data_IF_159734166436
#
_entry.id   IF_159734166436
#
_cell.length_a   1.000
_cell.length_b   1.000
_cell.length_c   1.000
_cell.angle_alpha   90.00
_cell.angle_beta   90.00
_cell.angle_gamma   90.00
#
_symmetry.space_group_name_H-M   'P 1'
#
loop_
_entity.id
_entity.type
_entity.pdbx_description
1 polymer ?
#
# COMPACT_ATOMS: atom_id res chain seq x y z
N UNK A 1 -17.60 -1.05 -5.53
CA UNK A 1 -16.75 -2.00 -5.93
C UNK A 1 -15.38 -1.16 -5.24
N UNK A 2 -14.92 -1.47 -3.79
CA UNK A 2 -14.66 -0.59 -3.17
C UNK A 2 -13.37 -0.93 -3.28
N UNK A 3 -12.71 0.28 -3.43
CA UNK A 3 -11.17 0.77 -3.93
C UNK A 3 -10.65 1.53 -3.13
N UNK A 4 -10.54 1.10 -1.90
CA UNK A 4 -9.68 2.52 -1.07
C UNK A 4 -9.17 1.60 0.29
N UNK A 5 -8.26 1.96 1.38
CA UNK A 5 -7.74 1.31 2.35
C UNK A 5 -7.99 2.49 3.32
N UNK A 6 -8.88 1.77 4.78
CA UNK A 6 -9.45 2.02 5.67
C UNK A 6 -8.30 1.94 6.65
N UNK A 7 -8.55 3.42 7.43
CA UNK A 7 -7.64 2.98 9.08
C UNK A 7 -8.57 2.97 10.02
N UNK A 8 -8.55 2.05 10.79
CA UNK A 8 -8.84 1.70 12.35
C UNK A 8 -8.15 2.03 13.75
N UNK A 9 -8.48 2.83 14.49
CA UNK A 9 -7.99 2.47 15.69
C UNK A 9 -7.57 1.26 16.17
N UNK A 10 -6.33 1.03 16.49
CA UNK A 10 -5.54 -0.49 17.24
C UNK A 10 -6.22 -0.18 18.68
N UNK A 11 -6.85 1.10 19.49
CA UNK A 11 -7.27 0.89 20.57
C UNK A 11 -8.56 0.82 20.74
N UNK A 12 -9.44 0.40 21.70
CA UNK A 12 -10.48 0.15 21.82
C UNK A 12 -11.05 1.70 22.24
N UNK A 13 -12.43 2.78 21.94
CA UNK A 13 -12.90 1.78 20.89
C UNK A 13 -12.35 2.03 19.26
N UNK A 14 -12.67 0.73 18.49
CA UNK A 14 -11.53 0.33 17.53
C UNK A 14 -12.17 1.01 16.36
N UNK A 15 -12.42 1.84 16.50
CA UNK A 15 -13.62 3.00 15.39
C UNK A 15 -12.25 3.26 13.83
N UNK A 16 -13.24 3.37 13.03
CA UNK A 16 -13.10 3.37 11.21
C UNK A 16 -13.05 5.28 11.75
N UNK A 17 -11.29 5.60 10.87
CA UNK A 17 -11.07 6.86 10.47
C UNK A 17 -12.04 7.17 9.50
N UNK A 18 -13.20 7.86 9.95
CA UNK A 18 -14.11 8.34 8.41
C UNK A 18 -13.82 9.45 7.55
N UNK A 19 -12.30 10.26 7.69
CA UNK A 19 -12.03 11.55 7.09
C UNK A 19 -10.92 10.88 6.22
N UNK A 20 -9.87 9.76 6.48
CA UNK A 20 -9.42 9.24 5.92
C UNK A 20 -9.36 7.78 4.89
N UNK A 21 -9.07 7.78 3.80
CA UNK A 21 -9.58 7.21 2.55
C UNK A 21 -8.23 7.06 1.78
N UNK A 22 -7.63 5.85 1.11
CA UNK A 22 -6.90 6.16 0.49
C UNK A 22 -7.00 5.27 -1.00
N UNK A 23 -7.30 6.13 -1.87
CA UNK A 23 -8.10 5.74 -3.33
C UNK A 23 -6.87 5.61 -4.42
N UNK A 24 -7.63 5.36 -5.82
CA UNK A 24 -6.75 5.23 -6.63
C UNK A 24 -6.28 3.84 -7.04
N UNK A 25 -5.55 3.20 -5.85
CA UNK A 25 -5.24 1.42 -6.54
C UNK A 25 -6.49 0.52 -6.67
N UNK A 26 -6.39 -0.47 -7.67
CA UNK A 26 -7.20 -1.07 -7.76
C UNK A 26 -7.06 -2.30 -7.25
N UNK A 27 -8.35 -2.33 -6.30
CA UNK A 27 -8.31 -4.14 -5.62
C UNK A 27 -9.28 -4.69 -6.09
N UNK A 28 -9.27 -5.60 -7.17
CA UNK A 28 -10.11 -6.48 -8.34
C UNK A 28 -9.49 -7.82 -8.10
N UNK A 29 -10.10 -8.88 -7.93
CA UNK A 29 -9.91 -10.01 -8.44
C UNK A 29 -8.68 -10.59 -7.62
N UNK A 30 -7.92 -9.61 -6.80
CA UNK A 30 -6.55 -10.26 -5.73
C UNK A 30 -6.84 -9.72 -4.41
N UNK A 31 -6.22 -10.51 -3.55
CA UNK A 31 -5.78 -10.09 -1.98
C UNK A 31 -5.19 -9.09 -2.14
N UNK A 32 -4.72 -8.15 -2.38
CA UNK A 32 -3.77 -6.89 -2.38
C UNK A 32 -3.67 -6.61 -0.72
N UNK A 33 -2.30 -6.36 -0.58
CA UNK A 33 -1.71 -6.09 0.74
C UNK A 33 -1.57 -4.22 0.79
N UNK A 34 -1.64 -3.89 2.01
CA UNK A 34 -0.66 -2.23 2.03
C UNK A 34 -0.22 -2.44 3.32
N UNK A 35 1.13 -1.70 3.76
CA UNK A 35 1.72 -1.70 4.77
C UNK A 35 2.12 0.04 5.35
N UNK A 36 2.44 0.34 6.59
CA UNK A 36 3.12 1.13 6.98
C UNK A 36 4.28 0.98 6.47
N UNK A 37 4.81 2.44 6.28
CA UNK A 37 6.70 2.16 6.79
C UNK A 37 6.83 2.91 8.33
N UNK A 38 7.94 2.64 8.19
CA UNK A 38 8.39 2.73 9.95
C UNK A 38 8.41 3.93 10.80
N UNK A 39 7.89 4.97 10.57
CA UNK A 39 7.48 5.83 11.43
C UNK A 39 5.99 6.13 10.73
N UNK A 40 5.26 5.53 10.11
CA UNK A 40 3.80 5.62 9.83
C UNK A 40 3.07 6.91 9.32
N UNK A 41 4.35 7.56 8.45
CA UNK A 41 4.09 8.86 7.89
C UNK A 41 3.77 8.25 6.17
N UNK A 42 4.25 7.39 6.21
CA UNK A 42 3.72 6.49 4.39
C UNK A 42 2.76 5.45 4.76
N UNK A 43 1.83 4.93 3.52
CA UNK A 43 1.54 3.90 3.45
C UNK A 43 2.16 3.55 1.70
N UNK A 44 2.23 1.95 1.88
CA UNK A 44 2.00 1.33 0.38
C UNK A 44 1.40 0.36 0.19
N UNK A 45 0.83 0.41 -1.01
CA UNK A 45 -0.49 -0.81 -1.33
C UNK A 45 0.33 -1.67 -2.45
N UNK A 46 0.10 -2.26 -2.70
CA UNK A 46 -0.05 -3.22 -4.37
C UNK A 46 -1.11 -2.96 -5.15
N UNK A 47 -1.33 -3.09 -6.40
CA UNK A 47 -2.67 -3.25 -6.85
C UNK A 47 -2.68 -4.12 -8.54
N UNK A 48 -4.44 -4.45 -8.56
CA UNK A 48 -4.12 -5.19 -9.64
C UNK A 48 -3.50 -4.89 -10.82
N UNK A 49 -3.21 -3.53 -11.41
CA UNK A 49 -2.61 -2.84 -12.21
C UNK A 49 -1.08 -2.90 -12.43
N UNK A 50 -0.93 -3.73 -11.09
CA UNK A 50 0.93 -4.03 -11.77
C UNK A 50 1.73 -2.92 -11.13
N UNK A 51 0.83 -2.16 -10.47
CA UNK A 51 1.62 -0.67 -9.63
C UNK A 51 1.90 -0.54 -8.58
N UNK A 52 2.75 -0.47 -7.54
CA UNK A 52 2.98 0.31 -6.15
C UNK A 52 2.05 1.54 -5.93
N UNK A 53 1.49 1.72 -5.03
CA UNK A 53 0.75 3.59 -5.02
C UNK A 53 1.22 3.49 -3.47
N UNK A 54 1.61 4.88 -3.42
CA UNK A 54 2.40 5.38 -1.77
C UNK A 54 1.18 6.72 -1.66
N UNK A 55 1.27 7.30 -0.42
CA UNK A 55 0.15 7.94 0.25
C UNK A 55 0.98 8.19 1.32
N UNK A 56 0.66 9.87 1.73
CA UNK A 56 1.04 10.52 3.00
C UNK A 56 -0.20 9.79 3.78
N UNK A 57 -0.04 8.89 5.00
CA UNK A 57 -0.75 8.61 5.97
C UNK A 57 -1.68 9.80 7.14
N UNK A 58 -0.77 11.16 6.74
CA UNK A 58 -2.29 11.92 7.57
C UNK A 58 -2.66 12.77 6.41
N UNK A 59 -2.59 13.26 5.41
CA UNK A 59 -3.51 14.02 4.41
C UNK A 59 -4.26 12.80 3.49
N UNK A 60 -3.77 11.58 3.15
CA UNK A 60 -4.54 11.09 2.64
C UNK A 60 -4.70 10.83 0.96
N UNK A 61 -3.84 12.08 0.78
CA UNK A 61 -3.08 12.20 -0.59
C UNK A 61 -1.97 11.03 -1.44
N UNK A 62 -2.44 10.91 -2.40
CA UNK A 62 -1.41 9.82 -3.33
C UNK A 62 -0.26 10.81 -3.46
N UNK A 63 1.15 9.82 -3.60
CA UNK A 63 2.34 10.92 -3.24
C UNK A 63 2.74 10.49 -4.63
N UNK A 64 3.08 8.98 -4.95
CA UNK A 64 3.96 8.42 -6.18
C UNK A 64 3.06 7.13 -6.58
N UNK A 65 2.60 6.76 -8.01
CA UNK A 65 2.61 5.76 -8.42
C UNK A 65 4.07 5.23 -9.09
N UNK A 66 3.93 3.87 -9.12
CA UNK A 66 4.97 3.00 -9.48
C UNK A 66 5.08 1.70 -10.25
N UNK A 67 5.15 1.76 -11.81
CA UNK A 67 4.92 0.12 -12.13
C UNK A 67 5.91 -0.64 -11.83
N UNK A 68 5.80 -1.57 -11.23
CA UNK A 68 6.45 -3.04 -10.77
C UNK A 68 6.48 -4.13 -11.72
N UNK A 69 5.36 -4.35 -12.02
CA UNK A 69 4.75 -5.64 -12.55
C UNK A 69 3.80 -5.69 -13.97
N UNK A 70 3.89 -6.35 -14.11
CA UNK A 70 2.67 -6.30 -15.68
C UNK A 70 2.06 -7.14 -15.13
N UNK A 71 1.62 -8.21 -14.19
CA UNK A 71 0.38 -8.67 -13.52
C UNK A 71 0.45 -8.13 -12.33
N UNK A 72 -0.30 -8.00 -11.47
CA UNK A 72 -1.20 -7.60 -10.00
C UNK A 72 0.25 -7.70 -9.17
N UNK A 73 0.84 -6.77 -8.65
CA UNK A 73 1.50 -6.30 -7.06
C UNK A 73 0.65 -7.03 -6.28
N UNK A 74 0.92 -8.15 -5.41
CA UNK A 74 0.36 -8.57 -4.29
C UNK A 74 0.48 -7.81 -2.94
N UNK A 75 1.38 -7.46 -2.81
CA UNK A 75 2.08 -6.75 -1.46
C UNK A 75 3.24 -6.04 -1.57
N UNK A 76 3.48 -5.32 -0.47
CA UNK A 76 4.45 -4.32 -0.62
C UNK A 76 5.29 -3.98 0.75
N UNK A 77 6.21 -4.42 1.14
CA UNK A 77 7.00 -4.43 2.53
C UNK A 77 7.73 -3.13 2.42
N UNK A 78 8.25 -2.50 3.45
CA UNK A 78 9.10 -1.37 3.64
C UNK A 78 10.18 -2.23 4.45
N UNK A 79 11.46 -1.83 4.30
CA UNK A 79 12.61 -2.20 4.94
C UNK A 79 12.56 -1.76 6.21
N UNK A 80 12.52 -2.21 7.41
CA UNK A 80 12.44 -2.13 9.03
C UNK A 80 13.53 -1.36 9.42
N UNK A 81 15.14 -1.16 8.71
CA UNK A 81 15.85 -0.31 9.07
C UNK A 81 16.43 0.77 8.03
N UNK A 82 16.73 0.32 6.77
CA UNK A 82 16.83 1.28 5.83
C UNK A 82 15.55 2.25 5.13
N UNK A 83 15.65 3.73 5.07
CA UNK A 83 14.66 4.19 4.74
C UNK A 83 14.71 4.04 3.47
N UNK A 84 13.61 4.00 2.69
CA UNK A 84 13.36 4.26 1.18
C UNK A 84 13.69 2.92 0.25
N UNK A 85 13.86 1.99 1.05
CA UNK A 85 14.05 1.05 1.05
C UNK A 85 12.75 -0.21 0.67
N UNK A 86 12.20 -1.06 -0.39
CA UNK A 86 10.93 -1.45 -0.20
C UNK A 86 11.17 -2.54 -1.17
N UNK A 87 10.43 -3.82 -0.85
CA UNK A 87 10.53 -5.35 -1.17
C UNK A 87 9.01 -5.27 -1.85
N UNK A 88 8.84 -5.66 -3.02
CA UNK A 88 7.17 -5.97 -3.24
C UNK A 88 7.03 -7.53 -4.05
N UNK A 89 6.44 -8.25 -4.25
CA UNK A 89 5.92 -9.18 -5.00
C UNK A 89 4.50 -9.02 -6.08
N UNK A 90 4.56 -9.91 -6.88
CA UNK A 90 4.13 -9.94 -7.82
C UNK A 90 2.66 -11.00 -7.76
N UNK A 91 1.31 -11.69 -8.48
CA UNK A 91 0.84 -12.84 -8.28
C UNK A 91 1.45 -13.97 -9.39
N UNK A 92 2.67 -13.38 -10.39
CA UNK A 92 3.06 -14.69 -11.31
C UNK A 92 4.39 -14.88 -10.61
N UNK A 93 4.74 -14.73 -9.54
CA UNK A 93 5.82 -15.01 -8.62
C UNK A 93 6.90 -14.25 -8.46
N UNK A 94 6.99 -13.23 -9.24
CA UNK A 94 8.04 -12.20 -9.56
C UNK A 94 7.99 -11.44 -7.98
N UNK A 95 9.69 -11.58 -7.55
CA UNK A 95 9.82 -10.52 -6.15
C UNK A 95 10.69 -9.71 -6.56
N UNK A 96 10.91 -8.30 -6.49
CA UNK A 96 11.74 -6.87 -6.47
C UNK A 96 12.31 -5.96 -5.14
N UNK A 97 13.01 -5.62 -5.19
CA UNK A 97 13.65 -4.52 -3.97
C UNK A 97 13.62 -3.30 -5.07
N UNK A 98 13.42 -2.24 -4.59
CA UNK A 98 13.87 -1.01 -4.78
C UNK A 98 14.17 -0.32 -4.01
N UNK A 99 15.13 0.78 -4.04
CA UNK A 99 15.58 1.80 -3.43
C UNK A 99 15.90 3.14 -3.88
#
# INVERSE_FOLDING_TARGET
>A
MENYIAIFSSKPPFKLDKYRRYESHSVSGFPIKCNFNLDGEKIASGSSDGCIYFYNSKSSELVKKMKAYEQACMDVAFHPVMPNVIASCSWNGDVSVFE
#
